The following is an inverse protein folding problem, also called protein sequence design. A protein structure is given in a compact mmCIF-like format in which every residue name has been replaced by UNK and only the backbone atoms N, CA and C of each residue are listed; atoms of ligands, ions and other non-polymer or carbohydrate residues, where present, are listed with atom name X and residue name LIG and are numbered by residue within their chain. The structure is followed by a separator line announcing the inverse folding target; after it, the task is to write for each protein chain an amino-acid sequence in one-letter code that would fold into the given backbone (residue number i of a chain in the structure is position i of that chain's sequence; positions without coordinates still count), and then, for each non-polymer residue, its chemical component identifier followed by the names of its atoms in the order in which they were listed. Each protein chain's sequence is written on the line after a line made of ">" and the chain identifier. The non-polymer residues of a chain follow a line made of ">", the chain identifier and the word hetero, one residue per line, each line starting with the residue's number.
data_IF_594109179464
#
_entry.id   IF_594109179464
#
_cell.length_a   1.000
_cell.length_b   1.000
_cell.length_c   1.000
_cell.angle_alpha   90.00
_cell.angle_beta   90.00
_cell.angle_gamma   90.00
#
_symmetry.space_group_name_H-M   'P 1'
#
loop_
_entity.id
_entity.type
_entity.pdbx_description
1 polymer ?
#
# COMPACT_ATOMS: atom_id res chain seq x y z
N UNK A 1 -7.27 -3.74 45.87
CA UNK A 1 -6.36 -4.45 44.67
C UNK A 1 -5.44 -3.91 43.74
N UNK A 2 -4.53 -3.89 43.86
CA UNK A 2 -3.13 -3.11 44.23
C UNK A 2 -2.74 -2.86 42.69
N UNK A 3 -2.22 -1.28 41.91
CA UNK A 3 -1.83 -1.33 41.15
C UNK A 3 -1.15 -2.32 39.94
N UNK A 4 -0.56 -2.92 40.80
CA UNK A 4 0.74 -3.69 40.36
C UNK A 4 -0.35 -5.12 39.37
N UNK A 5 -1.33 -5.59 40.23
CA UNK A 5 -2.55 -6.61 39.68
C UNK A 5 -2.83 -6.09 38.31
N UNK A 6 -3.54 -5.13 38.15
CA UNK A 6 -3.74 -4.17 37.04
C UNK A 6 -2.98 -4.34 36.26
N UNK A 7 -1.42 -4.04 36.37
CA UNK A 7 -0.42 -3.77 35.41
C UNK A 7 -0.46 -5.51 34.76
N UNK A 8 -0.19 -5.99 35.84
CA UNK A 8 0.14 -7.60 35.25
C UNK A 8 -0.76 -8.08 33.99
N UNK A 9 -1.90 -7.90 34.63
CA UNK A 9 -3.27 -8.73 33.72
C UNK A 9 -3.77 -7.04 32.50
N UNK A 10 -3.43 -6.08 32.55
CA UNK A 10 -3.25 -5.15 31.09
C UNK A 10 -2.04 -6.31 30.05
N UNK A 11 -0.79 -6.40 30.99
CA UNK A 11 0.59 -7.23 30.32
C UNK A 11 -0.19 -8.35 29.62
N UNK A 12 -1.01 -9.50 30.09
CA UNK A 12 -1.27 -10.29 29.64
C UNK A 12 -2.60 -10.43 28.69
N UNK A 13 -3.31 -9.39 28.89
CA UNK A 13 -4.22 -9.12 26.99
C UNK A 13 -3.13 -8.49 26.19
N UNK A 14 -2.22 -8.19 26.59
CA UNK A 14 -1.78 -7.45 25.03
C UNK A 14 -0.95 -8.24 24.43
N UNK A 15 -0.40 -9.68 25.54
CA UNK A 15 0.26 -10.38 24.90
C UNK A 15 -0.56 -11.65 24.76
N UNK A 16 -1.64 -11.79 24.81
CA UNK A 16 -2.80 -12.45 24.08
C UNK A 16 -3.28 -12.04 23.24
N UNK A 17 -3.42 -10.34 22.41
CA UNK A 17 -4.18 -9.99 21.51
C UNK A 17 -3.19 -10.23 20.69
N UNK A 18 -1.02 -10.08 20.81
CA UNK A 18 0.06 -10.20 19.80
C UNK A 18 -0.38 -12.04 19.43
N UNK A 19 -0.31 -13.12 20.48
CA UNK A 19 -0.22 -14.21 19.90
C UNK A 19 -1.37 -14.90 18.97
N UNK A 20 -2.72 -14.10 19.09
CA UNK A 20 -3.90 -14.67 18.60
C UNK A 20 -3.92 -14.07 16.81
N UNK A 21 -2.99 -12.65 16.59
CA UNK A 21 -2.56 -12.04 15.68
C UNK A 21 -1.14 -12.60 15.04
N UNK A 22 -0.60 -13.93 15.62
CA UNK A 22 0.44 -14.73 15.56
C UNK A 22 -0.23 -16.10 14.62
N UNK A 23 -1.15 -16.02 15.27
CA UNK A 23 -1.50 -17.64 14.55
C UNK A 23 -2.33 -17.81 13.09
N UNK A 24 -1.96 -16.52 12.25
CA UNK A 24 -2.88 -17.17 11.32
C UNK A 24 -2.14 -16.64 9.59
N UNK A 25 -1.21 -16.44 9.86
CA UNK A 25 -0.40 -16.08 8.89
C UNK A 25 1.54 -16.66 9.46
N UNK A 26 1.97 -17.02 8.64
CA UNK A 26 3.62 -17.00 8.84
C UNK A 26 4.11 -16.22 8.55
N UNK A 27 4.56 -15.68 9.66
CA UNK A 27 5.90 -14.38 10.26
C UNK A 27 6.19 -13.49 9.19
N UNK A 28 7.28 -15.12 8.20
CA UNK A 28 7.83 -14.79 7.04
C UNK A 28 6.95 -14.13 6.06
N UNK A 29 5.68 -14.92 5.82
CA UNK A 29 4.68 -14.03 4.88
C UNK A 29 4.14 -13.38 4.94
N UNK A 30 4.10 -13.06 6.20
CA UNK A 30 3.38 -11.33 6.91
C UNK A 30 4.33 -10.09 6.44
N UNK A 31 5.82 -10.51 6.43
CA UNK A 31 7.36 -9.59 5.88
C UNK A 31 7.00 -9.51 4.39
N UNK A 32 6.93 -10.10 3.76
CA UNK A 32 6.44 -10.56 3.02
C UNK A 32 5.50 -9.82 1.92
N UNK A 33 4.42 -9.91 2.24
CA UNK A 33 3.21 -8.97 2.01
C UNK A 33 2.77 -7.23 2.54
N UNK A 34 3.97 -7.19 3.49
CA UNK A 34 3.99 -6.28 4.12
C UNK A 34 5.00 -4.92 3.48
N UNK A 35 6.04 -5.74 3.08
CA UNK A 35 6.71 -5.53 2.72
C UNK A 35 6.61 -4.81 0.92
N UNK A 36 5.97 -6.21 0.30
CA UNK A 36 5.57 -5.69 -1.20
C UNK A 36 4.29 -4.77 -1.62
N UNK A 37 3.66 -4.41 -0.20
CA UNK A 37 2.33 -3.42 -0.66
C UNK A 37 3.16 -1.93 0.02
N UNK A 38 3.92 -1.95 0.52
CA UNK A 38 5.00 -0.60 0.92
C UNK A 38 5.75 -0.33 -0.37
N UNK A 39 6.55 -1.43 -0.94
CA UNK A 39 7.23 -0.90 -1.76
C UNK A 39 6.72 -0.61 -3.40
N UNK A 40 5.01 -1.95 -3.21
CA UNK A 40 4.16 -0.72 -4.31
C UNK A 40 3.26 0.24 -4.15
N UNK A 41 3.19 0.51 -2.82
CA UNK A 41 2.29 2.08 -2.79
C UNK A 41 3.91 3.28 -2.86
N UNK A 42 5.05 2.74 -2.57
CA UNK A 42 5.93 3.56 -2.82
C UNK A 42 6.46 3.95 -4.75
N UNK A 43 6.34 2.66 -5.11
CA UNK A 43 6.57 2.73 -6.60
C UNK A 43 5.57 3.30 -7.20
N UNK A 44 4.00 3.37 -6.70
CA UNK A 44 2.95 4.04 -7.62
C UNK A 44 2.48 5.60 -7.01
N UNK A 45 3.27 5.84 -5.98
CA UNK A 45 3.10 7.41 -5.21
C UNK A 45 4.31 8.16 -6.20
N UNK A 46 5.68 7.52 -6.54
CA UNK A 46 6.57 8.19 -7.22
C UNK A 46 6.04 8.27 -8.51
N UNK A 47 5.73 7.85 -8.99
CA UNK A 47 5.50 7.29 -10.41
C UNK A 47 3.86 8.49 -10.97
N UNK A 48 3.23 8.65 -9.65
CA UNK A 48 2.38 9.69 -9.81
C UNK A 48 2.90 10.77 -9.61
N UNK A 49 3.63 11.15 -8.68
CA UNK A 49 4.32 12.46 -8.85
C UNK A 49 5.34 12.79 -10.04
N UNK A 50 6.12 11.79 -10.74
CA UNK A 50 7.25 11.95 -11.72
C UNK A 50 6.51 12.29 -12.74
N UNK A 51 4.83 12.14 -13.15
CA UNK A 51 3.75 12.51 -14.14
C UNK A 51 3.37 14.13 -13.96
N UNK A 52 3.05 13.76 -12.76
CA UNK A 52 2.63 15.07 -12.35
C UNK A 52 3.70 16.38 -12.05
N UNK A 53 4.87 15.98 -12.35
CA UNK A 53 5.76 16.77 -12.50
C UNK A 53 6.00 18.64 -11.49
N UNK A 54 5.39 18.18 -10.42
CA UNK A 54 5.49 19.26 -9.40
C UNK A 54 3.92 20.29 -10.01
N UNK A 55 3.22 19.89 -10.33
CA UNK A 55 1.69 20.61 -11.27
C UNK A 55 0.51 20.00 -10.39
N UNK A 56 0.51 20.50 -9.60
CA UNK A 56 -1.15 20.42 -8.72
C UNK A 56 -2.29 19.85 -9.80
N UNK A 57 -2.44 21.04 -10.85
CA UNK A 57 -3.51 20.70 -11.71
C UNK A 57 -3.92 19.67 -12.30
N UNK A 58 -2.51 18.64 -12.54
CA UNK A 58 -2.05 17.46 -12.99
C UNK A 58 -2.61 16.32 -12.11
N UNK A 59 -3.71 15.19 -12.28
CA UNK A 59 -3.80 14.10 -11.37
C UNK A 59 -3.95 12.97 -12.13
N UNK A 60 -2.81 12.44 -12.18
CA UNK A 60 -2.33 11.23 -13.16
C UNK A 60 -3.16 10.07 -12.50
N UNK A 61 -3.80 10.11 -11.10
CA UNK A 61 -4.69 9.07 -10.81
C UNK A 61 -6.26 9.28 -10.87
N UNK A 62 -6.76 10.78 -11.98
CA UNK A 62 -8.21 10.61 -12.26
C UNK A 62 -7.66 10.33 -14.01
N UNK A 63 -6.98 9.89 -14.38
CA UNK A 63 -6.86 10.03 -15.62
C UNK A 63 -7.29 8.47 -16.30
N UNK A 64 -7.78 8.81 -17.10
CA UNK A 64 -8.10 7.04 -18.26
C UNK A 64 -7.44 6.34 -18.80
N UNK A 65 -6.87 5.52 -18.50
CA UNK A 65 -6.14 4.45 -18.75
C UNK A 65 -5.68 4.60 -20.68
N UNK A 66 -6.98 4.92 -20.89
CA UNK A 66 -6.72 5.04 -22.52
C UNK A 66 -6.19 6.59 -23.43
N UNK A 67 -6.06 7.10 -22.60
CA UNK A 67 -5.07 8.52 -22.99
C UNK A 67 -3.77 7.85 -23.09
N UNK A 68 -3.08 7.50 -22.11
CA UNK A 68 -1.86 6.33 -22.34
C UNK A 68 -1.12 6.27 -23.41
N UNK A 69 -0.51 7.02 -24.81
CA UNK A 69 -0.18 6.54 -25.83
C UNK A 69 1.28 5.36 -25.16
N UNK A 70 1.46 4.37 -26.42
CA UNK A 70 2.24 3.60 -26.23
C UNK A 70 3.95 4.60 -26.55
N UNK A 71 3.64 5.28 -26.63
CA UNK A 71 5.10 6.90 -26.61
C UNK A 71 5.35 6.66 -25.59
N UNK A 72 4.34 7.37 -24.23
CA UNK A 72 4.46 7.81 -22.83
C UNK A 72 5.14 6.23 -21.79
N UNK A 73 4.11 5.00 -22.58
CA UNK A 73 4.36 3.97 -21.87
C UNK A 73 6.14 3.98 -21.99
N UNK A 74 6.44 3.93 -23.41
CA UNK A 74 8.29 3.18 -23.58
C UNK A 74 8.82 4.26 -22.95
N UNK A 75 8.80 5.15 -23.38
CA UNK A 75 9.23 6.83 -22.72
C UNK A 75 9.65 6.57 -20.90
N UNK A 76 8.57 6.31 -20.27
CA UNK A 76 8.37 5.90 -18.99
C UNK A 76 9.21 4.85 -18.64
N UNK A 77 9.20 3.85 -19.32
CA UNK A 77 9.55 2.36 -18.75
C UNK A 77 11.50 2.49 -19.39
N UNK A 78 11.28 3.69 -20.10
CA UNK A 78 13.33 3.74 -20.53
C UNK A 78 14.14 4.59 -19.44
N UNK A 79 12.72 5.59 -19.26
CA UNK A 79 13.59 6.56 -17.97
C UNK A 79 13.68 5.94 -16.66
N UNK A 80 12.70 4.95 -16.32
CA UNK A 80 12.33 4.93 -14.57
C UNK A 80 12.42 3.29 -14.49
N UNK A 81 12.42 2.39 -16.20
CA UNK A 81 12.73 1.04 -15.77
C UNK A 81 11.21 0.25 -15.72
N UNK A 82 10.44 1.24 -15.43
CA UNK A 82 8.61 0.49 -15.18
C UNK A 82 7.62 1.55 -15.35
N UNK A 83 6.52 0.78 -15.33
CA UNK A 83 5.26 1.79 -15.94
C UNK A 83 3.93 1.34 -15.17
N UNK A 84 3.04 2.34 -14.62
CA UNK A 84 2.09 1.71 -14.12
C UNK A 84 0.86 2.52 -14.03
N UNK A 85 -0.42 1.63 -15.12
CA UNK A 85 -1.40 2.41 -15.14
C UNK A 85 -2.62 3.14 -14.47
N UNK A 86 -2.98 4.80 -14.55
CA UNK A 86 -3.51 5.07 -13.91
C UNK A 86 -4.88 4.17 -12.99
N UNK A 87 -4.87 3.13 -13.31
CA UNK A 87 -6.74 2.43 -12.75
C UNK A 87 -5.40 1.34 -12.01
N UNK A 88 -4.46 1.24 -12.18
CA UNK A 88 -3.34 0.19 -11.60
C UNK A 88 -2.83 0.77 -10.34
N UNK A 89 -2.84 2.19 -9.74
CA UNK A 89 -2.83 2.94 -8.74
C UNK A 89 -3.17 2.18 -7.38
N UNK A 90 -1.96 2.57 -6.92
CA UNK A 90 -2.01 2.16 -5.12
C UNK A 90 -3.41 2.89 -4.84
N UNK A 91 -3.77 4.33 -4.79
CA UNK A 91 -4.85 4.59 -4.52
C UNK A 91 -6.47 4.55 -5.25
N UNK A 92 -5.78 4.20 -6.17
CA UNK A 92 -7.26 3.45 -7.18
C UNK A 92 -7.75 2.01 -6.68
N UNK A 93 -6.57 0.96 -6.72
CA UNK A 93 -6.94 -0.23 -6.48
C UNK A 93 -7.36 -0.60 -4.97
N UNK A 94 -6.69 0.56 -3.78
CA UNK A 94 -7.59 0.56 -2.37
C UNK A 94 -8.82 1.24 -2.47
N UNK A 95 -9.65 2.00 -3.35
CA UNK A 95 -10.91 3.07 -3.56
C UNK A 95 -11.70 1.87 -4.26
N UNK A 96 -11.01 1.01 -5.00
CA UNK A 96 -11.59 0.10 -5.61
C UNK A 96 -11.90 -1.50 -5.41
N UNK A 97 -11.48 -1.84 -3.78
CA UNK A 97 -10.81 -2.96 -3.04
C UNK A 97 -12.58 -2.98 -2.86
N UNK A 98 -12.93 -4.40 -2.41
CA UNK A 98 -13.87 -4.97 -1.74
C UNK A 98 -13.80 -4.78 -0.34
N UNK A 99 -15.08 -4.25 0.30
CA UNK A 99 -14.82 -4.16 1.38
C UNK A 99 -14.66 -5.40 2.39
N UNK A 100 -13.58 -5.28 2.75
CA UNK A 100 -12.86 -6.73 4.29
C UNK A 100 -14.40 -6.80 4.74
N UNK A 101 -14.62 -8.34 4.68
CA UNK A 101 -15.69 -8.91 5.51
C UNK A 101 -15.13 -8.84 6.51
N UNK A 102 -15.49 -8.76 7.63
CA UNK A 102 -15.29 -8.47 9.20
C UNK A 102 -15.55 -9.81 9.90
#
# INVERSE_FOLDING_TARGET
>A
MTSTQQRAELQRQIWQIANDVRGSVDGWDFKQYVLGTLFYRFISENFASYIQGGDDSINYATLPDDIITPAIKDDAIKTKGYFIYPSQLFANIVANAPPTPI
#
